data_IF_468943853434
#
_entry.id   IF_468943853434
#
_cell.length_a   1.000
_cell.length_b   1.000
_cell.length_c   1.000
_cell.angle_alpha   90.00
_cell.angle_beta   90.00
_cell.angle_gamma   90.00
#
_symmetry.space_group_name_H-M   'P 1'
#
loop_
_entity.id
_entity.type
_entity.pdbx_description
1 polymer ?
#
# COMPACT_ATOMS: atom_id res chain seq x y z
N UNK A 1 12.41 22.67 -26.70
CA UNK A 1 11.84 23.20 -25.22
C UNK A 1 12.73 22.44 -23.77
N UNK A 2 12.34 22.86 -23.09
CA UNK A 2 13.66 22.07 -21.90
C UNK A 2 12.99 20.97 -21.49
N UNK A 3 14.10 19.99 -20.92
CA UNK A 3 13.54 18.77 -20.48
C UNK A 3 13.16 18.55 -19.86
N UNK A 4 13.38 19.88 -18.84
CA UNK A 4 12.44 19.88 -17.43
C UNK A 4 10.88 20.21 -17.74
N UNK A 5 10.74 20.82 -18.70
CA UNK A 5 9.27 21.27 -19.22
C UNK A 5 8.32 19.92 -19.76
N UNK A 6 9.45 19.07 -20.64
CA UNK A 6 8.88 17.97 -21.31
C UNK A 6 8.24 16.81 -20.25
N UNK A 7 8.99 16.76 -19.38
CA UNK A 7 9.34 15.74 -18.10
C UNK A 7 7.77 16.52 -17.10
N UNK A 8 7.79 17.59 -17.17
CA UNK A 8 6.65 18.11 -16.55
C UNK A 8 4.90 17.97 -16.42
N UNK A 9 5.42 18.19 -18.46
CA UNK A 9 4.27 18.10 -19.45
C UNK A 9 3.79 16.20 -19.18
N UNK A 10 4.58 15.30 -19.30
CA UNK A 10 4.45 14.40 -19.11
C UNK A 10 3.56 13.79 -17.73
N UNK A 11 3.84 14.02 -16.95
CA UNK A 11 3.63 13.92 -15.20
C UNK A 11 2.42 14.45 -14.83
N UNK A 12 2.22 15.76 -15.67
CA UNK A 12 0.77 16.34 -15.84
C UNK A 12 -0.29 15.56 -16.52
N UNK A 13 0.08 15.15 -17.71
CA UNK A 13 -1.05 14.65 -18.46
C UNK A 13 -1.19 13.07 -17.71
N UNK A 14 -0.08 12.30 -17.06
CA UNK A 14 -0.39 11.04 -16.10
C UNK A 14 -0.96 11.38 -15.25
N UNK A 15 -0.94 12.49 -14.27
CA UNK A 15 -2.07 12.51 -13.12
C UNK A 15 -3.30 13.23 -14.01
N UNK A 16 -3.73 13.49 -15.10
CA UNK A 16 -4.86 13.82 -15.58
C UNK A 16 -5.15 12.24 -15.87
N UNK A 17 -4.71 11.22 -16.47
CA UNK A 17 -5.35 9.91 -16.82
C UNK A 17 -5.33 9.20 -15.33
N UNK A 18 -4.45 9.38 -14.73
CA UNK A 18 -4.75 8.86 -13.18
C UNK A 18 -6.15 9.15 -12.64
N UNK A 19 -6.57 10.81 -12.14
CA UNK A 19 -7.78 10.79 -11.71
C UNK A 19 -8.47 10.42 -12.31
N UNK A 20 -8.73 10.31 -13.69
CA UNK A 20 -9.82 9.68 -14.14
C UNK A 20 -10.36 8.61 -14.09
N UNK A 21 -9.63 7.43 -13.82
CA UNK A 21 -9.68 6.15 -13.55
C UNK A 21 -10.50 5.18 -14.70
N UNK A 22 -10.39 5.95 -16.05
CA UNK A 22 -11.01 4.85 -16.93
C UNK A 22 -10.62 3.77 -17.18
N UNK A 23 -9.09 3.64 -17.04
CA UNK A 23 -7.82 2.87 -17.80
C UNK A 23 -7.33 2.34 -16.53
N UNK A 24 -6.45 1.37 -16.65
CA UNK A 24 -5.98 0.52 -15.82
C UNK A 24 -4.53 1.56 -15.24
N UNK A 25 -4.63 1.34 -14.28
CA UNK A 25 -3.59 2.55 -13.50
C UNK A 25 -1.90 1.85 -14.06
N UNK A 26 -2.13 0.49 -14.18
CA UNK A 26 -0.53 -0.06 -14.96
C UNK A 26 -0.09 0.13 -16.14
N UNK A 27 -1.14 0.29 -16.94
CA UNK A 27 -1.15 0.60 -18.58
C UNK A 27 -0.58 2.15 -18.54
N UNK A 28 -1.65 3.00 -18.21
CA UNK A 28 -1.03 4.18 -18.16
C UNK A 28 0.67 4.51 -17.79
N UNK A 29 0.77 3.94 -16.17
CA UNK A 29 2.29 4.12 -15.65
C UNK A 29 2.98 3.89 -16.75
N UNK A 30 3.03 2.88 -17.55
CA UNK A 30 4.22 1.65 -18.31
C UNK A 30 4.20 2.79 -19.55
N UNK A 31 2.60 3.23 -20.21
CA UNK A 31 2.90 4.18 -21.20
C UNK A 31 3.20 5.41 -21.18
N UNK A 32 3.80 6.10 -19.76
CA UNK A 32 4.37 7.36 -20.09
C UNK A 32 5.99 7.17 -19.68
N UNK A 33 6.07 5.96 -18.72
CA UNK A 33 7.43 5.55 -18.45
C UNK A 33 7.86 4.94 -20.14
N UNK A 34 7.39 4.63 -20.94
CA UNK A 34 7.60 4.53 -22.55
C UNK A 34 7.69 5.49 -23.43
N UNK A 35 6.91 6.55 -22.86
CA UNK A 35 7.22 7.66 -23.82
C UNK A 35 8.36 8.51 -23.33
N UNK A 36 8.85 8.58 -21.88
CA UNK A 36 10.10 9.59 -21.05
C UNK A 36 11.18 8.72 -21.59
N UNK A 37 10.94 7.32 -22.50
CA UNK A 37 12.64 6.55 -22.58
C UNK A 37 12.66 6.85 -24.48
N UNK A 38 11.60 6.96 -24.76
CA UNK A 38 11.59 7.00 -25.97
C UNK A 38 11.99 8.28 -26.67
N UNK A 39 11.85 9.60 -25.76
CA UNK A 39 11.70 10.96 -25.78
C UNK A 39 13.28 10.91 -25.65
N UNK A 40 14.29 10.22 -24.61
CA UNK A 40 15.61 10.25 -24.47
C UNK A 40 15.77 10.80 -23.21
N UNK A 41 14.68 10.97 -22.16
CA UNK A 41 14.47 11.79 -20.96
C UNK A 41 14.82 10.62 -19.92
N UNK A 42 14.74 9.45 -19.90
CA UNK A 42 15.22 8.07 -19.18
C UNK A 42 16.04 7.48 -19.78
N UNK A 43 17.57 7.19 -19.74
CA UNK A 43 17.99 6.04 -19.86
C UNK A 43 17.07 4.84 -19.92
N UNK A 44 17.13 3.60 -20.76
CA UNK A 44 16.28 2.67 -20.88
C UNK A 44 16.87 1.39 -19.71
N UNK A 45 18.16 1.71 -19.58
CA UNK A 45 18.74 0.74 -18.46
C UNK A 45 17.88 1.23 -17.15
N UNK A 46 17.74 2.22 -16.86
CA UNK A 46 16.96 2.79 -15.85
C UNK A 46 16.19 2.44 -15.73
N UNK A 47 15.40 2.63 -16.75
CA UNK A 47 13.62 2.82 -16.35
C UNK A 47 12.87 1.52 -15.57
N UNK A 48 13.42 1.03 -15.07
CA UNK A 48 13.17 -0.22 -14.21
C UNK A 48 14.21 -0.36 -12.61
N UNK A 49 14.72 0.99 -12.78
CA UNK A 49 15.29 0.82 -11.48
C UNK A 49 14.33 1.12 -10.28
N UNK A 50 13.27 1.79 -10.28
CA UNK A 50 12.38 1.69 -9.72
C UNK A 50 11.66 0.44 -8.94
N UNK A 51 11.55 -0.81 -9.84
CA UNK A 51 10.99 -1.71 -8.98
C UNK A 51 11.81 -2.37 -7.75
N UNK A 52 13.56 -2.16 -7.88
CA UNK A 52 13.84 -2.47 -7.01
C UNK A 52 13.82 -1.43 -5.85
N UNK A 53 12.72 -0.40 -5.66
CA UNK A 53 12.42 0.28 -4.58
C UNK A 53 11.99 -0.71 -3.26
N UNK A 54 12.75 -0.31 -1.93
CA UNK A 54 12.48 -1.06 -0.76
C UNK A 54 10.69 -0.89 -0.59
N UNK A 55 9.83 0.10 -0.88
CA UNK A 55 8.05 0.44 -0.92
C UNK A 55 8.11 -0.83 -1.82
N UNK A 56 7.85 -0.93 -2.92
CA UNK A 56 7.60 -2.20 -4.01
C UNK A 56 7.97 -3.64 -3.21
N UNK A 57 8.71 -3.60 -2.50
CA UNK A 57 9.23 -5.08 -1.93
C UNK A 57 8.64 -5.03 -0.36
N UNK A 58 8.20 -3.80 -0.22
CA UNK A 58 7.40 -3.64 1.48
C UNK A 58 6.08 -4.22 0.68
N UNK A 59 5.73 -4.03 -0.21
CA UNK A 59 4.06 -4.22 -0.58
C UNK A 59 4.16 -5.84 -0.87
N UNK A 60 4.77 -6.27 -1.53
CA UNK A 60 5.07 -7.87 -1.89
C UNK A 60 4.94 -8.31 -0.28
N UNK A 61 5.57 -8.27 0.06
CA UNK A 61 5.81 -8.75 0.98
C UNK A 61 4.75 -8.97 2.14
N UNK A 62 3.97 -8.21 2.51
CA UNK A 62 2.68 -7.53 3.10
C UNK A 62 1.64 -8.49 2.40
N UNK A 63 1.26 -8.50 0.96
CA UNK A 63 0.47 -9.13 0.46
C UNK A 63 0.83 -10.62 0.92
N UNK A 64 2.20 -11.11 0.71
CA UNK A 64 2.53 -12.67 1.18
C UNK A 64 2.06 -13.22 2.40
N UNK A 65 2.43 -11.65 3.50
CA UNK A 65 2.06 -11.76 4.62
C UNK A 65 0.50 -12.02 5.35
N UNK A 66 -0.21 -11.55 4.63
CA UNK A 66 -1.98 -11.20 4.69
C UNK A 66 -2.40 -12.53 4.52
N UNK A 67 -1.46 -13.30 3.18
CA UNK A 67 -2.28 -14.60 2.88
C UNK A 67 -1.72 -15.71 3.47
N UNK A 68 -0.18 -15.31 3.91
CA UNK A 68 -0.01 -16.61 5.35
C UNK A 68 -1.13 -16.53 6.34
N UNK A 69 -1.12 -15.00 7.20
CA UNK A 69 -1.86 -14.43 8.63
C UNK A 69 -3.13 -15.36 8.11
N UNK A 70 -4.17 -15.27 6.75
CA UNK A 70 -5.37 -15.68 6.41
C UNK A 70 -5.11 -17.31 6.74
N UNK A 71 -4.27 -18.03 5.92
CA UNK A 71 -4.38 -19.48 6.30
C UNK A 71 -4.02 -20.14 7.40
N UNK A 72 -2.72 -19.22 8.25
CA UNK A 72 -2.31 -20.12 9.31
C UNK A 72 -3.90 -20.33 10.48
N UNK A 73 -4.58 -19.28 10.27
CA UNK A 73 -6.05 -19.27 11.60
C UNK A 73 -4.77 -18.21 12.26
N UNK A 74 -4.06 -17.30 12.43
CA UNK A 74 -3.69 -16.38 13.28
C UNK A 74 -4.52 -15.55 13.38
N UNK A 75 -5.21 -14.94 12.01
CA UNK A 75 -6.32 -13.87 12.44
C UNK A 75 -7.38 -14.22 13.05
N UNK A 76 -7.66 -15.89 13.51
CA UNK A 76 -8.72 -16.40 13.96
C UNK A 76 -8.61 -16.22 15.38
N UNK A 77 -7.41 -16.70 15.70
CA UNK A 77 -6.36 -16.89 17.18
C UNK A 77 -6.26 -15.55 17.80
N UNK A 78 -6.02 -14.33 16.79
CA UNK A 78 -5.78 -13.08 17.63
C UNK A 78 -7.48 -12.67 17.61
N UNK A 79 -8.24 -12.96 16.68
CA UNK A 79 -9.69 -12.37 17.07
C UNK A 79 -10.48 -12.85 18.17
N UNK A 80 -10.43 -14.16 18.69
CA UNK A 80 -10.96 -14.72 19.63
C UNK A 80 -10.03 -14.20 20.79
N UNK A 81 -8.83 -13.91 21.01
CA UNK A 81 -8.07 -13.37 21.91
C UNK A 81 -8.36 -12.04 22.40
N UNK A 82 -8.76 -11.19 21.30
CA UNK A 82 -8.98 -9.53 21.43
C UNK A 82 -10.74 -9.76 21.56
N UNK A 83 -11.76 -10.21 20.94
CA UNK A 83 -13.40 -10.48 21.30
C UNK A 83 -13.31 -11.02 23.05
N UNK A 84 -12.36 -11.50 23.71
CA UNK A 84 -12.88 -11.59 25.18
C UNK A 84 -12.32 -10.41 25.88
N UNK A 85 -11.15 -9.84 25.44
CA UNK A 85 -10.50 -8.65 26.39
C UNK A 85 -10.77 -7.44 25.76
N UNK A 86 -11.02 -7.07 24.86
CA UNK A 86 -11.88 -5.49 24.02
C UNK A 86 -13.15 -6.19 23.03
N UNK A 87 -14.29 -5.13 23.43
CA UNK A 87 -15.46 -4.97 23.96
C UNK A 87 -15.85 -4.08 22.93
N UNK A 88 -14.67 -2.98 22.90
CA UNK A 88 -15.30 -1.93 21.65
C UNK A 88 -14.44 -1.48 20.58
N UNK A 89 -14.89 -0.80 19.70
CA UNK A 89 -14.83 -0.40 18.31
C UNK A 89 -13.48 0.44 18.83
N UNK A 90 -13.66 1.52 19.60
CA UNK A 90 -12.64 2.53 20.21
C UNK A 90 -11.61 1.86 21.00
N UNK A 91 -11.67 0.87 21.44
CA UNK A 91 -10.60 0.50 22.20
C UNK A 91 -9.46 -0.63 21.55
N UNK A 92 -10.03 -1.22 20.45
CA UNK A 92 -9.45 -1.51 19.12
C UNK A 92 -8.58 -0.17 18.45
N UNK A 93 -9.01 0.33 18.02
CA UNK A 93 -8.68 1.15 17.15
C UNK A 93 -7.37 2.12 18.04
N UNK A 94 -7.22 2.71 19.61
CA UNK A 94 -6.25 3.17 20.31
C UNK A 94 -5.09 1.87 19.79
N UNK A 95 -5.90 0.88 20.61
CA UNK A 95 -4.69 -0.16 20.06
C UNK A 95 -3.73 0.05 18.88
N UNK A 96 -4.84 -0.53 17.64
CA UNK A 96 -4.48 -0.22 16.68
C UNK A 96 -3.47 1.03 16.20
N UNK A 97 -3.91 2.50 17.01
CA UNK A 97 -3.10 3.37 16.36
C UNK A 97 -1.58 2.95 17.94
N UNK A 98 -1.44 2.83 18.89
CA UNK A 98 -0.38 2.53 19.60
C UNK A 98 0.19 1.31 18.92
N UNK A 99 0.07 0.12 18.66
CA UNK A 99 1.14 -0.79 17.86
C UNK A 99 1.30 -0.17 16.54
N UNK A 100 0.73 0.55 15.88
CA UNK A 100 0.92 1.45 14.51
C UNK A 100 2.07 2.23 15.32
N UNK A 101 2.22 2.97 15.71
CA UNK A 101 3.53 4.18 16.21
C UNK A 101 4.02 3.76 16.74
N UNK A 102 4.28 2.48 17.62
CA UNK A 102 4.99 1.26 17.76
C UNK A 102 5.78 1.21 16.55
N UNK A 103 5.63 0.38 15.63
CA UNK A 103 5.79 -0.22 14.32
C UNK A 103 6.86 0.80 13.54
N UNK A 104 5.52 1.79 13.36
CA UNK A 104 6.49 3.35 12.92
C UNK A 104 7.99 4.34 13.16
N UNK A 105 8.11 3.70 14.77
CA UNK A 105 9.31 4.12 15.34
C UNK A 105 10.60 3.02 14.64
N UNK A 106 10.26 1.98 13.71
CA UNK A 106 11.14 1.10 13.32
C UNK A 106 11.08 1.05 12.21
N UNK A 107 10.25 1.22 11.54
CA UNK A 107 10.07 0.86 10.21
C UNK A 107 9.34 2.01 8.97
N UNK A 108 9.46 2.68 8.25
CA UNK A 108 8.37 3.46 7.32
C UNK A 108 7.19 3.24 7.61
N UNK A 109 6.24 4.31 7.19
CA UNK A 109 5.44 4.55 7.60
C UNK A 109 4.31 3.50 6.68
N UNK A 110 4.64 3.51 5.74
CA UNK A 110 4.24 2.57 4.43
C UNK A 110 4.68 0.65 4.75
N UNK A 111 5.49 0.24 5.70
CA UNK A 111 5.86 -0.91 6.06
C UNK A 111 5.06 -1.11 7.11
N UNK A 112 4.73 -0.16 7.91
CA UNK A 112 3.80 -0.44 9.33
C UNK A 112 2.32 -0.06 8.62
N UNK A 113 1.89 0.43 7.97
CA UNK A 113 0.55 0.48 7.20
C UNK A 113 0.64 -0.81 6.78
N UNK A 114 1.30 -1.23 5.92
CA UNK A 114 1.02 -2.34 5.08
C UNK A 114 1.11 -3.68 5.92
N UNK A 115 1.75 -3.71 7.18
CA UNK A 115 1.80 -4.86 7.96
C UNK A 115 0.35 -5.08 8.84
N UNK A 116 -0.26 -3.91 9.40
CA UNK A 116 -1.30 -4.09 10.18
C UNK A 116 -2.55 -3.74 9.36
N UNK A 117 -2.93 -3.29 8.03
CA UNK A 117 -4.51 -3.16 7.17
C UNK A 117 -4.35 -5.03 7.07
N UNK A 118 -3.58 -5.56 6.78
CA UNK A 118 -4.70 -6.94 6.63
C UNK A 118 -5.09 -7.98 7.73
N UNK A 119 -4.49 -7.65 9.13
CA UNK A 119 -4.84 -7.93 10.48
C UNK A 119 -6.00 -7.10 10.95
N UNK A 120 -6.02 -5.50 10.80
CA UNK A 120 -7.58 -4.66 11.13
C UNK A 120 -8.71 -5.64 10.01
N UNK A 121 -8.17 -5.61 8.58
CA UNK A 121 -9.55 -6.17 8.00
C UNK A 121 -9.98 -7.29 8.66
N UNK A 122 -9.57 -8.19 8.91
CA UNK A 122 -9.56 -9.73 9.21
C UNK A 122 -10.15 -9.88 10.52
N UNK A 123 -9.78 -8.98 11.60
CA UNK A 123 -10.05 -8.78 12.77
C UNK A 123 -11.48 -8.24 12.80
N UNK A 124 -12.03 -7.04 12.46
CA UNK A 124 -12.79 -6.44 11.69
C UNK A 124 -14.09 -7.13 10.90
N UNK A 125 -13.61 -8.01 9.91
CA UNK A 125 -14.36 -8.81 9.61
C UNK A 125 -15.47 -9.89 10.71
N UNK A 126 -14.36 -10.84 11.52
CA UNK A 126 -14.52 -11.48 12.55
C UNK A 126 -15.34 -10.92 13.61
N UNK A 127 -15.34 -9.58 14.15
CA UNK A 127 -15.83 -8.89 15.18
C UNK A 127 -17.56 -8.46 14.54
N UNK A 128 -17.44 -8.73 12.96
CA UNK A 128 -18.94 -8.35 12.21
C UNK A 128 -18.76 -6.09 12.24
N UNK A 129 -17.48 -5.92 12.38
CA UNK A 129 -17.04 -4.30 12.33
C UNK A 129 -17.01 -3.84 10.92
N UNK A 130 -17.44 -2.85 10.15
CA UNK A 130 -16.95 -2.57 9.19
C UNK A 130 -15.49 -1.81 9.10
N UNK A 131 -14.81 -2.39 8.51
CA UNK A 131 -13.24 -2.52 8.34
C UNK A 131 -12.94 -0.52 8.03
N UNK A 132 -14.03 0.03 7.21
CA UNK A 132 -14.00 1.50 6.56
C UNK A 132 -13.80 2.17 8.12
N UNK A 133 -13.81 2.21 9.04
CA UNK A 133 -13.89 2.72 10.31
C UNK A 133 -12.29 2.73 10.79
N UNK A 134 -11.43 1.89 10.40
CA UNK A 134 -10.66 1.89 11.05
C UNK A 134 -9.39 2.22 9.61
#
# INVERSE_FOLDING_TARGET
>A
MDPQLQVALIIFILLGFLIWGKWRYDGVTLTALAIMVLLGLVPAKEAFLGFGHPAVITVALVLLISKALEKSGFINMIGDTLGRNISGEFQFLVLLMLVAGFLSSFMNNIGAMAMLLPITIGIAQKMEWNPSKF
#
